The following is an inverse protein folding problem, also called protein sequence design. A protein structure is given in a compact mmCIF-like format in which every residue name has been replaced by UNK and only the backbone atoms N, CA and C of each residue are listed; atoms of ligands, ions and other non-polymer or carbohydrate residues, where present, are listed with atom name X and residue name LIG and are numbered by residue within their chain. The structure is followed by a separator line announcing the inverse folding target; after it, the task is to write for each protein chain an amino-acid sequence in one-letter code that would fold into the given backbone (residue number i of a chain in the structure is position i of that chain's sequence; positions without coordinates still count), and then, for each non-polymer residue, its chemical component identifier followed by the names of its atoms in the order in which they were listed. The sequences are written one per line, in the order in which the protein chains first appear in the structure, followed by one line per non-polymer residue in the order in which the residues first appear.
data_IF_913769727090
#
_entry.id   IF_913769727090
#
_cell.length_a   1.000
_cell.length_b   1.000
_cell.length_c   1.000
_cell.angle_alpha   90.00
_cell.angle_beta   90.00
_cell.angle_gamma   90.00
#
_symmetry.space_group_name_H-M   'P 1'
#
loop_
_entity.id
_entity.type
_entity.pdbx_description
1 polymer ?
#
# COMPACT_ATOMS: atom_id res chain seq x y z
N UNK A 1 19.25 -4.39 12.21
CA UNK A 1 19.57 -3.56 11.56
C UNK A 1 18.86 -3.72 9.96
N UNK A 2 18.96 -5.16 9.72
CA UNK A 2 17.93 -5.63 8.19
C UNK A 2 16.80 -5.33 8.17
N UNK A 3 16.39 -5.61 9.33
CA UNK A 3 14.58 -5.34 9.47
C UNK A 3 13.99 -3.91 8.89
N UNK A 4 14.39 -3.02 9.19
CA UNK A 4 14.01 -1.11 9.45
C UNK A 4 14.31 -1.18 7.83
N UNK A 5 15.78 -1.74 6.89
CA UNK A 5 15.79 -1.47 5.55
C UNK A 5 14.89 -2.25 4.52
N UNK A 6 14.22 -2.96 5.26
CA UNK A 6 13.02 -3.74 4.66
C UNK A 6 11.97 -3.08 4.56
N UNK A 7 11.35 -2.75 5.52
CA UNK A 7 10.36 -1.94 5.90
C UNK A 7 10.43 -1.05 5.13
N UNK A 8 11.64 0.00 5.25
CA UNK A 8 11.76 1.10 4.43
C UNK A 8 11.31 0.88 2.95
N UNK A 9 12.11 -0.15 2.39
CA UNK A 9 11.90 -0.95 0.97
C UNK A 9 10.68 -1.14 0.56
N UNK A 10 9.90 -2.13 1.50
CA UNK A 10 8.46 -1.90 1.44
C UNK A 10 7.43 -0.57 0.85
N UNK A 11 7.49 0.31 1.94
CA UNK A 11 7.01 1.64 2.14
C UNK A 11 7.52 2.28 1.36
N UNK A 12 8.85 2.29 -0.05
CA UNK A 12 8.84 2.91 -0.76
C UNK A 12 8.67 2.44 -2.02
N UNK A 13 8.33 0.87 -2.17
CA UNK A 13 7.47 0.24 -3.37
C UNK A 13 6.63 0.65 -3.49
N UNK A 14 5.40 0.59 -1.99
CA UNK A 14 3.85 0.86 -2.07
C UNK A 14 3.91 2.39 -2.72
N UNK A 15 4.55 3.46 -1.87
CA UNK A 15 4.37 4.62 -2.47
C UNK A 15 4.82 4.68 -4.00
N UNK A 16 5.90 4.28 -5.14
CA UNK A 16 6.44 4.28 -6.06
C UNK A 16 5.18 2.98 -7.03
N UNK A 17 4.59 2.14 -6.11
CA UNK A 17 3.23 1.74 -7.07
C UNK A 17 2.16 2.56 -7.26
N UNK A 18 1.66 2.75 -6.28
CA UNK A 18 0.56 3.40 -6.06
C UNK A 18 0.82 5.31 -7.45
N UNK A 19 2.27 5.39 -7.32
CA UNK A 19 2.34 6.45 -8.24
C UNK A 19 3.01 6.30 -9.63
N UNK A 20 2.98 4.84 -10.09
CA UNK A 20 2.93 3.69 -11.03
C UNK A 20 1.78 4.16 -11.55
N UNK A 21 0.69 3.74 -10.95
CA UNK A 21 -0.89 3.01 -10.90
C UNK A 21 -1.79 4.59 -11.36
N UNK A 22 -1.42 5.54 -10.76
CA UNK A 22 -1.72 7.00 -10.88
C UNK A 22 -1.93 7.35 -11.86
N UNK A 23 -0.06 7.11 -12.69
CA UNK A 23 0.20 7.61 -14.02
C UNK A 23 -0.90 6.92 -14.73
N UNK A 24 -0.55 5.11 -14.60
CA UNK A 24 -1.57 4.32 -15.34
C UNK A 24 -3.09 4.58 -15.53
N UNK A 25 -3.68 5.21 -14.76
CA UNK A 25 -4.91 5.73 -13.94
C UNK A 25 -5.28 6.71 -15.24
N UNK A 26 -4.51 7.55 -15.65
CA UNK A 26 -5.09 9.00 -16.05
C UNK A 26 -5.05 9.88 -15.11
N UNK A 27 -4.70 9.71 -13.50
CA UNK A 27 -5.08 10.35 -11.95
C UNK A 27 -3.50 11.47 -11.94
N UNK A 28 -3.82 12.13 -11.18
CA UNK A 28 -2.61 13.21 -10.82
C UNK A 28 -1.93 12.17 -9.79
N UNK A 29 -0.30 12.51 -9.98
CA UNK A 29 0.59 11.55 -9.50
C UNK A 29 0.04 11.67 -8.12
N UNK A 30 0.47 13.00 -7.55
CA UNK A 30 0.24 13.12 -6.02
C UNK A 30 -0.98 12.63 -5.36
N UNK A 31 -1.98 12.48 -6.13
CA UNK A 31 -3.18 11.08 -5.41
C UNK A 31 -2.61 9.91 -5.17
N UNK A 32 -1.95 9.29 -6.31
CA UNK A 32 -1.51 7.75 -6.07
C UNK A 32 -0.47 7.86 -5.10
N UNK A 33 0.71 8.70 -4.88
CA UNK A 33 1.24 8.74 -4.09
C UNK A 33 0.56 8.92 -2.27
N UNK A 34 -0.22 9.78 -2.10
CA UNK A 34 -0.81 9.43 -1.08
C UNK A 34 -1.93 8.38 -0.40
N UNK A 35 -2.46 7.91 -1.55
CA UNK A 35 -3.07 6.74 -1.21
C UNK A 35 -2.26 5.42 -0.94
N UNK A 36 -1.14 5.22 -1.94
CA UNK A 36 -0.40 4.42 -1.65
C UNK A 36 0.33 4.13 -0.18
N UNK A 37 0.76 5.64 0.23
CA UNK A 37 1.43 5.84 1.57
C UNK A 37 0.56 5.50 2.33
N UNK A 38 -0.88 6.25 2.53
CA UNK A 38 -1.57 5.54 3.32
C UNK A 38 -1.93 4.02 3.71
N UNK A 39 -1.87 3.60 2.52
CA UNK A 39 -2.25 2.41 2.55
C UNK A 39 -0.64 1.60 3.46
N UNK A 40 0.14 2.40 3.05
CA UNK A 40 1.77 1.49 3.64
C UNK A 40 1.83 1.53 5.25
N UNK A 41 1.44 2.75 5.24
CA UNK A 41 1.59 3.16 6.98
C UNK A 41 0.35 2.59 8.16
N UNK A 42 -0.52 2.10 6.97
CA UNK A 42 -1.97 1.31 7.75
C UNK A 42 -1.42 -0.17 7.55
N UNK A 43 -0.86 -0.57 7.23
CA UNK A 43 -0.34 -1.94 6.75
C UNK A 43 0.42 -2.03 7.96
N UNK A 44 1.43 -1.42 7.99
CA UNK A 44 2.87 -1.34 8.88
C UNK A 44 2.24 -1.07 10.15
N UNK A 45 1.44 -0.75 10.52
CA UNK A 45 0.84 -0.01 11.50
C UNK A 45 -0.34 -1.59 12.18
N UNK A 46 -0.78 -2.06 10.92
CA UNK A 46 -1.53 -3.03 11.86
C UNK A 46 -0.73 -4.30 12.22
N UNK A 47 0.72 -4.47 11.41
CA UNK A 47 1.80 -5.20 11.90
C UNK A 47 1.77 -5.06 12.95
N UNK A 48 1.63 -3.98 13.83
CA UNK A 48 2.08 -4.02 15.49
C UNK A 48 1.19 -4.12 16.64
N UNK A 49 0.01 -4.30 15.66
CA UNK A 49 -1.74 -5.09 16.67
C UNK A 49 -1.21 -6.56 17.02
N UNK A 50 -1.20 -6.25 18.80
CA UNK A 50 -0.87 -7.56 19.00
C UNK A 50 -1.92 -8.86 19.41
N UNK A 51 -1.56 -9.69 18.90
CA UNK A 51 -3.22 -11.14 19.44
C UNK A 51 -4.14 -10.83 18.33
N UNK A 52 -3.56 -10.20 16.64
CA UNK A 52 -4.49 -10.44 15.69
C UNK A 52 -3.93 -11.40 14.32
N UNK A 53 -4.38 -12.02 14.23
CA UNK A 53 -3.73 -12.48 12.51
C UNK A 53 -2.96 -11.36 11.29
N UNK A 54 -1.66 -11.22 11.21
CA UNK A 54 -1.13 -9.87 10.80
C UNK A 54 -1.80 -10.09 8.93
N UNK A 55 -1.46 -11.27 8.28
CA UNK A 55 -1.24 -12.19 7.47
C UNK A 55 -2.94 -11.33 6.42
N UNK A 56 -3.95 -11.05 7.27
CA UNK A 56 -4.75 -11.07 6.71
C UNK A 56 -5.56 -9.30 7.33
N UNK A 57 -4.66 -9.18 8.69
CA UNK A 57 -5.01 -7.59 8.86
C UNK A 57 -3.99 -6.37 8.43
N UNK A 58 -2.69 -6.83 8.06
CA UNK A 58 -2.22 -5.98 7.27
C UNK A 58 -2.58 -5.52 5.72
N UNK A 59 -3.02 -6.56 5.08
CA UNK A 59 -3.97 -5.96 3.85
C UNK A 59 -5.37 -5.71 3.94
N UNK A 60 -5.50 -6.16 4.71
CA UNK A 60 -7.07 -5.32 5.19
C UNK A 60 -7.01 -3.69 5.73
N UNK A 61 -6.10 -3.38 6.27
CA UNK A 61 -5.65 -2.34 6.82
C UNK A 61 -5.41 -1.02 5.64
N UNK A 62 -4.31 -1.71 4.87
CA UNK A 62 -4.18 -0.95 3.96
C UNK A 62 -5.11 -0.76 2.61
N UNK A 63 -5.90 -1.64 2.44
CA UNK A 63 -7.38 -1.42 1.43
C UNK A 63 -7.95 -0.54 2.00
N UNK A 64 -8.32 -0.65 3.64
CA UNK A 64 -9.32 0.50 3.97
C UNK A 64 -8.88 1.43 4.05
N UNK A 65 -7.59 1.97 4.74
CA UNK A 65 -6.52 3.27 4.05
C UNK A 65 -6.42 3.83 3.04
N UNK A 66 -6.44 3.20 1.94
CA UNK A 66 -6.86 3.14 0.20
C UNK A 66 -7.84 4.30 -0.39
N UNK A 67 -8.95 3.11 0.36
CA UNK A 67 -10.38 3.72 -0.31
C UNK A 67 -10.66 4.99 0.62
N UNK A 68 -10.33 5.26 2.23
CA UNK A 68 -10.21 6.21 2.51
C UNK A 68 -9.78 7.95 2.20
N UNK A 69 -8.50 7.39 1.81
CA UNK A 69 -7.27 8.26 1.12
C UNK A 69 -8.38 8.90 -0.20
N UNK A 70 -8.08 7.45 -0.89
CA UNK A 70 -8.87 7.88 -2.02
C UNK A 70 -10.14 8.70 -2.38
N UNK A 71 -10.98 8.64 -1.80
CA UNK A 71 -12.06 9.07 -1.38
C UNK A 71 -12.07 10.51 -0.61
N UNK A 72 -10.96 10.85 0.16
CA UNK A 72 -10.62 11.86 0.89
C UNK A 72 -10.12 13.40 -0.33
N UNK A 73 -9.28 12.43 -1.77
CA UNK A 73 -8.30 13.04 -2.77
C UNK A 73 -9.50 13.19 -3.83
N UNK A 74 -10.98 12.48 -4.00
CA UNK A 74 -11.86 12.86 -4.72
C UNK A 74 -12.10 11.74 -5.51
N UNK A 75 -11.09 10.72 -5.49
CA UNK A 75 -11.50 9.66 -6.32
C UNK A 75 -12.79 8.96 -5.83
N UNK A 76 -13.41 8.55 -7.58
CA UNK A 76 -14.31 7.72 -7.62
C UNK A 76 -13.56 6.06 -7.24
N UNK A 77 -15.15 5.06 -6.48
CA UNK A 77 -13.86 3.95 -6.45
C UNK A 77 -13.28 3.09 -7.76
N UNK A 78 -14.02 3.27 -8.84
CA UNK A 78 -13.58 2.94 -9.84
C UNK A 78 -12.34 3.60 -10.10
N UNK A 79 -11.36 4.27 -10.08
CA UNK A 79 -10.34 5.11 -9.93
C UNK A 79 -9.24 4.38 -8.47
N UNK A 80 -9.93 4.11 -7.64
CA UNK A 80 -9.10 4.15 -6.06
C UNK A 80 -8.55 2.62 -6.32
N UNK A 81 -9.19 1.65 -6.56
CA UNK A 81 -9.03 0.40 -7.08
C UNK A 81 -8.00 -0.02 -7.92
N UNK A 82 -7.81 0.39 -8.94
CA UNK A 82 -6.37 0.57 -9.44
C UNK A 82 -5.00 0.48 -8.75
N UNK A 83 -5.18 2.14 -8.19
CA UNK A 83 -4.03 2.69 -7.30
C UNK A 83 -3.82 1.51 -6.20
N UNK A 84 -5.08 1.03 -5.21
CA UNK A 84 -4.91 0.33 -4.60
C UNK A 84 -3.61 -0.99 -4.87
N UNK A 85 -4.85 -1.50 -5.78
CA UNK A 85 -3.66 -2.64 -6.63
C UNK A 85 -2.18 -2.34 -6.84
N UNK A 86 -1.96 -1.55 -7.62
CA UNK A 86 -0.94 -0.66 -7.75
C UNK A 86 0.26 -0.75 -6.82
N UNK A 87 0.06 -0.11 -5.43
CA UNK A 87 0.66 0.01 -4.05
C UNK A 87 0.70 -0.97 -3.34
N UNK A 88 -0.13 -2.44 -3.70
CA UNK A 88 -0.41 -3.45 -2.82
C UNK A 88 0.49 -4.30 -3.28
N UNK A 89 0.97 -4.25 -4.84
CA UNK A 89 1.73 -5.38 -5.27
C UNK A 89 2.68 -5.59 -5.21
N UNK A 90 3.23 -4.34 -5.39
CA UNK A 90 4.96 -4.29 -4.95
C UNK A 90 5.61 -5.09 -3.69
N UNK A 91 4.91 -4.39 -2.34
CA UNK A 91 5.30 -5.25 -1.12
C UNK A 91 4.96 -6.37 -0.64
N UNK A 92 3.51 -7.06 -1.52
CA UNK A 92 3.14 -8.14 -1.07
C UNK A 92 4.30 -9.08 -2.23
N UNK A 93 4.91 -8.92 -3.70
CA UNK A 93 5.47 -10.04 -4.38
C UNK A 93 6.84 -9.56 -3.21
N UNK A 94 7.46 -8.58 -3.32
CA UNK A 94 8.44 -8.85 -2.12
C UNK A 94 8.58 -9.31 -0.62
N UNK A 95 7.64 -9.39 -0.28
CA UNK A 95 7.10 -10.40 1.30
C UNK A 95 7.27 -12.02 0.88
N UNK A 96 6.37 -12.23 -0.65
CA UNK A 96 6.79 -13.40 -1.24
C UNK A 96 7.98 -13.96 -1.43
N UNK A 97 8.31 -12.78 -1.78
CA UNK A 97 10.39 -13.45 -2.32
C UNK A 97 11.38 -13.95 -1.67
N UNK A 98 10.85 -13.12 -0.20
CA UNK A 98 11.03 -13.64 1.38
C UNK A 98 11.02 -14.59 1.91
N UNK A 99 9.81 -14.82 1.84
CA UNK A 99 9.38 -16.36 2.24
C UNK A 99 9.65 -17.51 1.15
N UNK A 100 10.21 -17.14 0.06
CA UNK A 100 10.50 -18.36 -1.12
C UNK A 100 11.99 -18.80 -0.40
N UNK A 101 12.69 -17.97 -0.30
CA UNK A 101 14.18 -17.86 -0.05
C UNK A 101 14.83 -17.98 1.44
#
# INVERSE_FOLDING_TARGET
MLEIQWILLGLIAAIAGGGVAAKLSGIELWKGVLVGGAAAVAALLAAFAPGIDRNLTMPMAGLIAAGIAGSAVGLTASRTAPLVIGAAVPPLLGLLMLDIG
#
